data_IF_225955114615
#
_entry.id   IF_225955114615
#
_cell.length_a   1.000
_cell.length_b   1.000
_cell.length_c   1.000
_cell.angle_alpha   90.00
_cell.angle_beta   90.00
_cell.angle_gamma   90.00
#
_symmetry.space_group_name_H-M   'P 1'
#
loop_
_entity.id
_entity.type
_entity.pdbx_description
1 polymer ?
#
# COMPACT_ATOMS: atom_id res chain seq x y z
N UNK A 1 -27.20 24.31 6.36
CA UNK A 1 -26.95 23.40 5.00
C UNK A 1 -25.60 23.42 4.52
N UNK A 2 -25.05 24.38 4.02
CA UNK A 2 -23.54 24.10 3.29
C UNK A 2 -22.94 24.44 4.55
N UNK A 3 -22.83 24.23 5.69
CA UNK A 3 -21.43 24.45 6.63
C UNK A 3 -21.70 22.78 7.34
N UNK A 4 -22.94 21.83 7.16
CA UNK A 4 -23.11 20.29 7.55
C UNK A 4 -21.53 20.17 6.35
N UNK A 5 -21.79 20.54 4.83
CA UNK A 5 -20.71 19.97 3.99
C UNK A 5 -19.12 20.27 4.82
N UNK A 6 -18.81 21.23 5.26
CA UNK A 6 -17.18 21.65 6.01
C UNK A 6 -17.72 20.26 6.86
N UNK A 7 -18.33 20.32 8.14
CA UNK A 7 -18.21 19.23 8.88
C UNK A 7 -17.90 18.04 8.19
N UNK A 8 -18.45 17.38 7.45
CA UNK A 8 -18.53 16.22 6.82
C UNK A 8 -16.93 16.11 5.84
N UNK A 9 -16.24 17.23 5.56
CA UNK A 9 -15.27 17.24 4.89
C UNK A 9 -14.02 16.96 5.88
N UNK A 10 -14.09 17.87 7.14
CA UNK A 10 -13.38 18.04 8.33
C UNK A 10 -13.35 16.34 8.81
N UNK A 11 -14.66 15.76 8.79
CA UNK A 11 -14.22 14.65 9.23
C UNK A 11 -13.46 13.46 8.05
N UNK A 12 -14.12 13.45 7.04
CA UNK A 12 -12.69 12.74 6.21
C UNK A 12 -11.47 12.81 6.25
N UNK A 13 -10.93 13.99 6.60
CA UNK A 13 -9.38 14.42 6.33
C UNK A 13 -9.29 13.66 8.09
N UNK A 14 -9.65 13.49 9.07
CA UNK A 14 -8.96 13.59 10.33
C UNK A 14 -9.37 11.94 9.97
N UNK A 15 -10.39 11.23 9.43
CA UNK A 15 -10.07 9.79 9.50
C UNK A 15 -9.25 9.28 8.31
N UNK A 16 -8.48 10.32 7.84
CA UNK A 16 -7.54 9.90 6.66
C UNK A 16 -6.16 9.96 7.46
N UNK A 17 -6.19 11.42 8.26
CA UNK A 17 -4.94 11.14 9.39
C UNK A 17 -5.18 10.11 10.04
N UNK A 18 -5.74 9.90 10.29
CA UNK A 18 -5.72 8.42 11.40
C UNK A 18 -5.17 7.16 10.41
N UNK A 19 -5.79 6.92 9.30
CA UNK A 19 -5.20 5.81 8.74
C UNK A 19 -3.73 6.18 8.25
N UNK A 20 -3.12 7.25 7.89
CA UNK A 20 -2.41 7.66 7.53
C UNK A 20 -0.85 7.59 8.39
N UNK A 21 -1.28 7.88 10.18
CA UNK A 21 -1.15 7.40 11.25
C UNK A 21 0.06 6.09 11.01
N UNK A 22 -1.14 5.19 10.65
CA UNK A 22 -1.04 3.77 10.75
C UNK A 22 -0.17 2.57 9.64
N UNK A 23 -0.39 3.77 8.20
CA UNK A 23 -0.04 3.10 6.97
C UNK A 23 1.48 1.84 6.86
N UNK A 24 2.29 2.88 8.27
CA UNK A 24 3.72 1.58 7.81
C UNK A 24 3.68 0.95 9.38
N UNK A 25 2.69 1.18 9.87
CA UNK A 25 2.70 -0.22 11.07
C UNK A 25 2.36 -1.38 10.37
N UNK A 26 3.28 -2.02 10.99
CA UNK A 26 3.46 -3.56 10.69
C UNK A 26 1.98 -4.54 10.84
N UNK A 27 1.28 -5.23 9.76
CA UNK A 27 0.15 -5.92 9.52
C UNK A 27 -1.05 -5.22 10.04
N UNK A 28 -0.98 -3.82 9.81
CA UNK A 28 -2.32 -2.56 9.36
C UNK A 28 -2.74 -2.61 7.89
N UNK A 29 -1.19 -2.70 7.17
CA UNK A 29 -1.87 -2.49 5.63
C UNK A 29 -2.88 -3.31 4.94
N UNK A 30 -2.87 -3.76 5.21
CA UNK A 30 -4.05 -5.09 4.74
C UNK A 30 -5.78 -4.66 5.00
N UNK A 31 -5.63 -3.93 6.61
CA UNK A 31 -6.99 -3.56 7.23
C UNK A 31 -7.17 -2.07 6.51
N UNK A 32 -5.76 -0.95 6.23
CA UNK A 32 -6.04 0.10 6.40
C UNK A 32 -6.77 0.39 4.53
N UNK A 33 -6.18 -0.89 3.70
CA UNK A 33 -7.04 -0.66 2.23
C UNK A 33 -8.34 -0.80 2.35
N UNK A 34 -8.71 -1.23 3.48
CA UNK A 34 -10.46 -1.54 3.08
C UNK A 34 -11.03 0.22 3.49
N UNK A 35 -10.52 0.35 5.10
CA UNK A 35 -10.55 2.03 5.10
C UNK A 35 -10.67 2.81 4.20
N UNK A 36 -9.48 2.77 3.34
CA UNK A 36 -9.42 3.70 2.76
C UNK A 36 -9.89 3.76 1.31
N UNK A 37 -10.52 2.52 0.76
CA UNK A 37 -11.49 2.34 -0.09
C UNK A 37 -13.03 2.91 0.32
N UNK A 38 -13.62 2.89 1.99
CA UNK A 38 -14.71 2.83 2.43
C UNK A 38 -14.51 4.86 2.44
N UNK A 39 -13.89 5.27 2.84
CA UNK A 39 -13.49 6.63 2.80
C UNK A 39 -13.56 7.48 1.44
N UNK A 40 -13.10 6.82 0.29
CA UNK A 40 -12.99 7.21 -0.97
C UNK A 40 -14.38 7.24 -1.43
N UNK A 41 -15.00 5.71 -0.89
CA UNK A 41 -16.63 5.66 -1.13
C UNK A 41 -17.53 6.54 -0.52
N UNK A 42 -17.35 7.20 0.31
CA UNK A 42 -18.09 8.17 1.28
C UNK A 42 -17.72 9.81 0.32
N UNK A 43 -15.99 10.08 0.42
CA UNK A 43 -16.14 11.31 -0.37
C UNK A 43 -16.49 11.29 -1.66
N UNK A 44 -16.84 10.59 -2.79
CA UNK A 44 -17.21 10.16 -3.84
C UNK A 44 -18.90 10.91 -3.53
N UNK A 45 -19.69 10.23 -2.87
CA UNK A 45 -21.04 10.61 -2.56
C UNK A 45 -21.35 11.58 -1.75
N UNK A 46 -19.92 12.46 -1.30
CA UNK A 46 -20.35 13.60 -1.02
C UNK A 46 -20.31 14.93 -2.00
N UNK A 47 -19.07 14.56 -3.11
CA UNK A 47 -18.74 15.22 -4.06
C UNK A 47 -20.63 15.16 -5.33
N UNK A 48 -20.79 14.01 -5.15
CA UNK A 48 -22.18 13.54 -6.32
C UNK A 48 -23.11 14.84 -5.47
N UNK A 49 -23.50 14.84 -3.99
CA UNK A 49 -24.11 15.81 -3.65
C UNK A 49 -23.79 17.15 -3.89
N UNK A 50 -22.81 17.70 -3.77
CA UNK A 50 -21.61 18.78 -3.68
C UNK A 50 -22.30 19.45 -5.42
N UNK A 51 -22.16 18.85 -6.29
CA UNK A 51 -21.25 19.25 -7.63
C UNK A 51 -22.21 19.79 -7.95
N UNK A 52 -24.15 19.29 -7.77
CA UNK A 52 -25.19 19.75 -8.70
C UNK A 52 -25.58 20.79 -8.16
N UNK A 53 -25.28 21.08 -6.38
CA UNK A 53 -25.71 22.43 -5.81
C UNK A 53 -24.54 23.79 -6.25
N UNK A 54 -23.49 23.44 -6.55
CA UNK A 54 -22.60 23.98 -6.97
C UNK A 54 -22.98 24.49 -8.19
N UNK A 55 -23.20 23.93 -9.04
CA UNK A 55 -23.80 24.03 -10.65
C UNK A 55 -25.09 25.19 -10.53
N UNK A 56 -25.81 24.91 -10.22
CA UNK A 56 -27.21 25.21 -9.88
C UNK A 56 -26.95 26.70 -9.29
N UNK A 57 -26.22 26.63 -8.14
CA UNK A 57 -26.02 28.22 -7.44
C UNK A 57 -24.78 28.97 -8.24
N UNK A 58 -23.92 27.97 -9.11
CA UNK A 58 -23.37 29.02 -10.02
C UNK A 58 -24.37 29.46 -11.27
N UNK A 59 -25.63 29.44 -12.02
CA UNK A 59 -26.33 29.59 -12.79
C UNK A 59 -27.33 30.75 -12.37
N UNK A 60 -27.81 30.67 -10.87
CA UNK A 60 -28.06 31.76 -9.85
C UNK A 60 -27.60 33.02 -9.67
N UNK A 61 -26.02 32.82 -9.59
CA UNK A 61 -24.90 34.29 -9.44
C UNK A 61 -24.97 34.49 -10.63
N UNK A 62 -24.34 33.76 -11.64
CA UNK A 62 -24.52 33.93 -12.99
C UNK A 62 -25.44 35.24 -13.73
N UNK A 63 -26.65 35.80 -13.21
CA UNK A 63 -27.56 36.68 -13.62
C UNK A 63 -28.56 35.84 -14.86
N UNK A 64 -28.49 34.31 -14.36
CA UNK A 64 -29.93 33.62 -15.11
C UNK A 64 -30.92 33.39 -13.85
N UNK A 65 -31.06 34.47 -13.29
CA UNK A 65 -31.87 34.29 -11.97
C UNK A 65 -33.54 34.54 -12.88
N UNK A 66 -34.73 34.39 -12.16
CA UNK A 66 -36.19 34.89 -12.26
C UNK A 66 -36.39 36.38 -11.52
N UNK A 67 -37.01 37.17 -12.40
CA UNK A 67 -37.13 38.30 -11.64
C UNK A 67 -37.30 38.71 -10.65
N UNK A 68 -37.99 37.58 -9.71
CA UNK A 68 -38.03 37.49 -8.20
C UNK A 68 -36.68 37.35 -7.82
N UNK A 69 -35.95 37.24 -7.85
CA UNK A 69 -34.90 36.74 -7.46
C UNK A 69 -33.50 37.83 -7.31
N UNK A 70 -33.93 38.86 -8.49
CA UNK A 70 -33.04 39.84 -8.41
C UNK A 70 -32.18 40.39 -7.82
N UNK A 71 -32.81 40.69 -6.22
CA UNK A 71 -32.20 41.63 -5.34
C UNK A 71 -31.25 40.46 -4.50
N UNK A 72 -31.72 38.93 -4.48
CA UNK A 72 -31.31 37.60 -3.85
C UNK A 72 -29.89 38.07 -4.46
N UNK A 73 -29.06 38.07 -5.32
CA UNK A 73 -27.45 37.77 -6.36
C UNK A 73 -26.32 37.80 -5.38
N UNK A 74 -26.41 38.94 -4.42
CA UNK A 74 -25.36 39.33 -3.60
C UNK A 74 -25.16 37.75 -2.79
N UNK A 75 -26.36 36.81 -2.16
CA UNK A 75 -26.95 36.04 -1.20
C UNK A 75 -26.40 35.17 -1.88
N UNK A 76 -26.19 34.63 -3.09
CA UNK A 76 -25.55 33.37 -4.17
C UNK A 76 -24.66 33.41 -4.43
N UNK A 77 -23.53 34.88 -4.99
CA UNK A 77 -22.19 34.82 -4.72
C UNK A 77 -21.92 34.09 -3.54
N UNK A 78 -22.22 34.92 -2.44
CA UNK A 78 -21.47 34.10 -1.42
C UNK A 78 -22.24 32.59 -1.14
N UNK A 79 -23.04 32.01 -1.08
CA UNK A 79 -23.34 30.89 -1.05
C UNK A 79 -22.46 30.03 -2.19
N UNK A 80 -22.11 30.80 -3.28
CA UNK A 80 -20.94 29.99 -4.41
C UNK A 80 -20.10 29.36 -3.69
N UNK A 81 -19.30 30.99 -3.36
CA UNK A 81 -18.01 30.90 -3.03
C UNK A 81 -17.11 30.03 -1.95
N UNK A 82 -18.34 29.41 -0.64
CA UNK A 82 -18.37 28.47 0.00
C UNK A 82 -18.49 26.98 -0.70
N UNK A 83 -19.52 26.90 -1.84
CA UNK A 83 -19.93 25.88 -2.21
C UNK A 83 -18.16 25.47 -3.08
N UNK A 84 -17.83 26.43 -3.48
CA UNK A 84 -16.69 26.24 -4.06
C UNK A 84 -15.33 25.59 -3.94
N UNK A 85 -15.15 26.72 -2.40
CA UNK A 85 -14.09 26.18 -1.18
C UNK A 85 -14.15 24.51 -0.67
N UNK A 86 -15.74 24.28 -1.11
CA UNK A 86 -15.88 22.71 -0.61
C UNK A 86 -15.28 22.06 -1.14
N UNK A 87 -16.01 21.94 -2.90
CA UNK A 87 -16.04 21.16 -3.72
C UNK A 87 -14.49 21.40 -3.72
N UNK A 88 -13.38 21.96 -3.52
CA UNK A 88 -12.12 22.07 -3.94
C UNK A 88 -11.27 21.41 -2.42
N UNK A 89 -11.99 21.17 -1.63
CA UNK A 89 -11.39 20.54 -0.37
C UNK A 89 -11.77 18.98 -0.94
N UNK A 90 -13.06 18.53 -1.01
CA UNK A 90 -13.32 17.33 -1.33
C UNK A 90 -12.41 16.43 -2.41
N UNK A 91 -12.15 17.33 -3.43
CA UNK A 91 -10.93 17.28 -4.33
C UNK A 91 -9.90 16.49 -4.09
N UNK A 92 -9.32 17.66 -2.96
CA UNK A 92 -7.98 17.74 -2.63
C UNK A 92 -8.12 16.24 -1.50
N UNK A 93 -9.10 16.07 -0.65
CA UNK A 93 -8.68 14.73 0.39
C UNK A 93 -9.40 13.80 -0.38
N UNK A 94 -10.20 13.27 -1.77
CA UNK A 94 -9.61 11.97 -2.52
C UNK A 94 -8.19 11.93 -2.99
N UNK A 95 -7.98 13.35 -3.87
CA UNK A 95 -6.56 12.71 -4.31
C UNK A 95 -5.81 12.57 -3.14
N UNK A 96 -5.94 13.21 -2.11
CA UNK A 96 -4.73 12.43 -0.76
C UNK A 96 -5.19 11.15 -0.41
N UNK A 97 -6.82 10.47 -0.77
CA UNK A 97 -7.12 9.34 -0.50
C UNK A 97 -6.58 8.08 -1.28
N UNK A 98 -6.24 9.13 -2.65
CA UNK A 98 -5.75 7.95 -4.19
C UNK A 98 -4.16 7.58 -3.47
N UNK A 99 -3.61 8.89 -3.19
CA UNK A 99 -2.25 8.42 -2.80
C UNK A 99 -2.31 7.35 -1.78
N UNK A 100 -2.48 8.13 -0.23
CA UNK A 100 -2.58 6.71 0.56
C UNK A 100 -2.67 5.56 0.01
N UNK A 101 -3.66 5.05 -0.59
CA UNK A 101 -3.79 4.02 -1.21
C UNK A 101 -3.04 3.36 -2.05
N UNK A 102 -1.93 4.03 -3.02
CA UNK A 102 -0.64 3.79 -3.68
C UNK A 102 0.26 3.42 -2.55
N UNK A 103 0.59 4.35 -1.50
CA UNK A 103 1.62 4.20 -0.91
C UNK A 103 1.15 2.90 -0.10
N UNK A 104 -0.16 2.71 0.14
CA UNK A 104 -0.62 1.43 1.24
C UNK A 104 -0.36 0.12 0.49
N UNK A 105 -0.44 0.14 -0.77
CA UNK A 105 -0.13 -1.02 -1.89
C UNK A 105 1.09 -1.21 -1.96
N UNK A 106 1.88 -0.06 -1.96
CA UNK A 106 3.57 0.06 -2.12
C UNK A 106 3.90 -0.73 -0.65
N UNK A 107 3.72 -0.70 0.44
CA UNK A 107 4.14 -1.59 1.59
C UNK A 107 3.62 -2.11 1.77
N UNK A 108 2.37 -3.26 1.04
CA UNK A 108 2.09 -4.52 1.30
C UNK A 108 3.36 -4.98 0.25
N UNK A 109 3.57 -4.53 -1.11
CA UNK A 109 4.43 -5.28 -2.10
C UNK A 109 6.07 -5.37 -1.35
N UNK A 110 6.21 -4.42 -0.83
CA UNK A 110 7.84 -4.49 -0.08
C UNK A 110 7.46 -5.60 0.97
N UNK A 111 6.51 -5.66 1.85
CA UNK A 111 6.62 -6.57 3.09
C UNK A 111 6.26 -8.23 1.89
N UNK A 112 5.46 -8.68 1.17
CA UNK A 112 5.52 -9.44 0.55
C UNK A 112 6.79 -10.07 -0.26
N UNK A 113 7.96 -8.58 -1.01
CA UNK A 113 9.34 -8.96 -0.92
C UNK A 113 9.59 -9.57 0.00
N UNK A 114 9.88 -8.93 1.23
CA UNK A 114 10.80 -9.71 2.19
C UNK A 114 10.36 -11.11 3.02
N UNK A 115 9.32 -11.26 2.79
CA UNK A 115 8.66 -13.05 2.95
C UNK A 115 9.43 -13.68 1.82
N UNK A 116 9.40 -13.36 0.26
CA UNK A 116 9.53 -13.87 -0.74
C UNK A 116 11.60 -14.48 -0.75
N UNK A 117 12.05 -13.13 -0.70
CA UNK A 117 13.15 -12.98 0.00
C UNK A 117 13.72 -13.94 1.03
N UNK A 118 12.88 -14.31 1.98
CA UNK A 118 13.66 -15.29 2.69
C UNK A 118 13.31 -16.53 2.69
N UNK A 119 12.17 -16.92 1.95
CA UNK A 119 12.02 -18.41 1.58
C UNK A 119 12.78 -18.46 0.24
N UNK A 120 13.17 -17.80 -0.69
CA UNK A 120 14.28 -17.55 -1.58
C UNK A 120 15.76 -18.17 -0.94
N UNK A 121 15.99 -17.37 0.31
CA UNK A 121 17.12 -18.17 1.05
C UNK A 121 17.20 -19.56 1.39
N UNK A 122 16.19 -19.57 2.30
CA UNK A 122 15.95 -21.18 2.64
C UNK A 122 15.77 -22.07 1.45
N UNK A 123 15.07 -21.70 0.55
CA UNK A 123 15.04 -22.57 -0.25
C UNK A 123 16.39 -22.96 -1.46
N UNK A 124 17.42 -21.88 -1.10
CA UNK A 124 18.87 -22.06 -2.21
C UNK A 124 19.78 -22.79 -0.93
N UNK A 125 19.59 -22.94 0.40
CA UNK A 125 20.15 -23.56 1.40
C UNK A 125 20.13 -24.67 0.82
N UNK A 126 19.00 -24.99 1.04
CA UNK A 126 18.48 -26.86 0.75
C UNK A 126 18.69 -27.22 -0.49
N UNK A 127 18.42 -26.24 -1.61
CA UNK A 127 18.47 -26.84 -2.70
C UNK A 127 20.18 -27.32 -2.75
N UNK A 128 21.10 -26.41 -2.52
CA UNK A 128 22.38 -26.75 -2.75
C UNK A 128 22.99 -27.71 -2.09
N UNK A 129 22.17 -27.91 -0.78
CA UNK A 129 22.81 -29.03 0.13
C UNK A 129 22.02 -30.40 -0.36
N UNK A 130 21.11 -30.38 -0.76
CA UNK A 130 20.75 -31.63 -1.60
C UNK A 130 21.68 -31.83 -3.17
N UNK A 131 21.63 -30.96 -3.78
CA UNK A 131 22.51 -31.07 -4.67
C UNK A 131 23.96 -31.87 -4.46
N UNK A 132 24.51 -31.25 -3.29
CA UNK A 132 26.07 -31.85 -3.01
C UNK A 132 25.88 -33.29 -2.70
N UNK A 133 24.64 -33.36 -1.57
CA UNK A 133 24.36 -35.00 -0.81
C UNK A 133 24.02 -35.72 -2.60
N UNK A 134 23.21 -34.93 -3.62
CA UNK A 134 22.78 -36.19 -4.97
C UNK A 134 23.95 -35.97 -5.63
N UNK A 135 25.07 -35.74 -5.81
CA UNK A 135 26.56 -35.97 -6.35
C UNK A 135 27.53 -37.27 -5.70
N UNK A 136 27.31 -36.36 -4.24
CA UNK A 136 28.10 -38.18 -3.39
C UNK A 136 26.79 -39.99 -3.38
N UNK A 137 25.50 -39.34 -3.90
CA UNK A 137 24.40 -40.38 -3.52
C UNK A 137 25.07 -40.86 -5.12
N UNK A 138 25.36 -40.57 -5.87
CA UNK A 138 25.55 -41.12 -7.31
C UNK A 138 26.33 -42.39 -7.67
N UNK A 139 25.66 -43.46 -8.16
CA UNK A 139 26.29 -44.72 -8.09
C UNK A 139 26.90 -44.95 -9.90
N UNK A 140 28.41 -44.01 -9.44
CA UNK A 140 29.44 -44.48 -10.47
C UNK A 140 30.31 -45.25 -9.90
N UNK A 141 31.17 -46.23 -11.30
CA UNK A 141 31.98 -47.45 -10.98
C UNK A 141 33.41 -46.83 -10.69
N UNK A 142 33.78 -45.39 -10.68
CA UNK A 142 34.99 -44.49 -10.30
C UNK A 142 34.82 -43.69 -9.84
N UNK A 143 34.39 -43.51 -8.63
CA UNK A 143 34.61 -42.88 -7.34
C UNK A 143 35.52 -42.88 -6.34
N UNK A 144 36.92 -42.36 -6.56
CA UNK A 144 37.93 -42.08 -5.86
C UNK A 144 37.74 -41.52 -4.36
N UNK A 145 36.81 -40.64 -4.19
CA UNK A 145 36.56 -40.12 -2.77
C UNK A 145 35.96 -41.16 -1.81
N UNK A 146 35.12 -42.19 -2.20
CA UNK A 146 34.36 -43.14 -1.83
C UNK A 146 35.10 -44.26 -0.88
N UNK A 147 36.40 -44.33 -1.28
CA UNK A 147 37.21 -44.97 -0.93
C UNK A 147 38.29 -44.79 0.29
N UNK A 148 38.02 -42.79 0.44
CA UNK A 148 38.96 -42.97 1.51
C UNK A 148 37.95 -42.86 3.19
N UNK A 149 38.69 -43.45 3.56
CA UNK A 149 38.16 -43.36 5.41
C UNK A 149 37.27 -42.00 5.83
N UNK A 150 38.32 -40.91 5.58
CA UNK A 150 36.94 -39.93 5.99
C UNK A 150 36.39 -38.97 5.08
N UNK A 151 36.07 -40.11 3.87
CA UNK A 151 35.03 -39.38 2.97
C UNK A 151 33.99 -39.12 3.20
N UNK A 152 32.90 -39.46 4.31
CA UNK A 152 31.51 -39.46 4.62
C UNK A 152 31.35 -38.10 5.83
N UNK A 153 32.69 -38.00 6.72
CA UNK A 153 32.80 -36.77 7.64
C UNK A 153 32.99 -35.67 6.65
N UNK A 154 34.14 -35.82 5.55
CA UNK A 154 34.73 -34.87 4.73
C UNK A 154 33.36 -34.10 3.95
N UNK A 155 32.45 -35.25 3.34
CA UNK A 155 31.65 -34.46 2.92
C UNK A 155 30.71 -33.84 3.93
N UNK A 156 29.97 -34.09 4.42
CA UNK A 156 29.31 -33.01 5.60
C UNK A 156 29.79 -32.23 5.86
N UNK A 157 31.00 -31.79 6.02
CA UNK A 157 31.85 -30.82 6.72
C UNK A 157 31.27 -29.88 5.86
N UNK A 158 31.88 -29.99 4.53
CA UNK A 158 31.70 -29.68 2.84
C UNK A 158 30.11 -28.93 3.24
N UNK A 159 29.42 -30.08 3.07
CA UNK A 159 27.58 -29.10 2.93
C UNK A 159 27.10 -28.39 4.34
N UNK A 160 27.94 -28.47 5.59
CA UNK A 160 27.63 -27.53 6.41
C UNK A 160 28.71 -26.24 6.60
N UNK A 161 29.75 -26.39 5.76
CA UNK A 161 30.38 -25.01 5.50
C UNK A 161 29.61 -24.30 4.24
N UNK A 162 29.21 -24.98 3.71
CA UNK A 162 28.52 -24.16 2.17
C UNK A 162 27.25 -23.35 3.02
N UNK A 163 26.23 -24.33 3.52
CA UNK A 163 25.26 -24.11 4.35
C UNK A 163 25.42 -23.03 5.00
N UNK A 164 26.50 -22.71 6.05
CA UNK A 164 26.81 -21.71 7.11
C UNK A 164 27.21 -20.56 5.97
N UNK A 165 27.99 -20.77 5.08
CA UNK A 165 28.22 -20.02 4.30
C UNK A 165 27.18 -18.91 3.34
N UNK A 166 26.47 -19.22 3.04
CA UNK A 166 25.29 -19.32 2.34
C UNK A 166 24.71 -18.50 2.99
N UNK A 167 24.23 -18.52 4.51
CA UNK A 167 23.09 -18.47 6.13
C UNK A 167 23.84 -16.94 6.26
N UNK A 168 25.30 -16.95 6.19
CA UNK A 168 26.45 -15.45 6.83
C UNK A 168 25.59 -14.56 5.01
N UNK A 169 25.63 -14.85 3.88
CA UNK A 169 25.58 -14.41 3.24
C UNK A 169 24.21 -13.80 3.15
N UNK A 170 23.36 -13.98 2.88
CA UNK A 170 21.56 -13.89 2.96
C UNK A 170 22.11 -13.22 4.06
N UNK A 171 22.26 -13.38 5.40
CA UNK A 171 22.13 -12.82 6.17
C UNK A 171 22.79 -11.36 6.55
N UNK A 172 23.96 -11.12 5.86
CA UNK A 172 24.22 -9.67 5.51
C UNK A 172 24.02 -8.96 4.46
N UNK A 173 23.19 -10.01 3.55
CA UNK A 173 22.34 -8.99 2.63
C UNK A 173 21.03 -9.13 2.86
N UNK A 174 20.22 -9.14 4.28
CA UNK A 174 19.27 -8.32 4.85
C UNK A 174 18.28 -9.42 4.35
N UNK A 175 18.02 -10.64 3.70
CA UNK A 175 17.51 -11.88 3.12
C UNK A 175 16.92 -12.41 4.33
N UNK A 176 17.46 -12.86 5.26
CA UNK A 176 17.14 -13.78 6.72
C UNK A 176 17.43 -12.75 8.23
#
# INVERSE_FOLDING_TARGET
>A
MVDSYFQMVEHLEAELEEIEATIFAKAAARRNIERLYALKRRSTTVRHAAQPMLEFVGKLHGGRVPPVCQQSQEYFRDVHDHLTRIATAIEGVRDAISTAIEVNLSVVAIEDTEVTKKLAAWASIFATSTALAGIWGMNFEVMPELKWRWSYPAALAVIAAVSVALYRRFRKAGWL
#
